data_IF_131923958391
#
_entry.id   IF_131923958391
#
_cell.length_a   1.000
_cell.length_b   1.000
_cell.length_c   1.000
_cell.angle_alpha   90.00
_cell.angle_beta   90.00
_cell.angle_gamma   90.00
#
_symmetry.space_group_name_H-M   'P 1'
#
loop_
_entity.id
_entity.type
_entity.pdbx_description
1 polymer ?
#
# COMPACT_ATOMS: atom_id res chain seq x y z
N UNK A 1 9.26 26.66 -0.04
CA UNK A 1 9.33 26.45 -1.51
C UNK A 1 8.33 26.19 -2.40
N UNK A 2 8.00 24.74 -1.78
CA UNK A 2 6.43 23.98 -2.33
C UNK A 2 5.66 24.74 -1.80
N UNK A 3 5.40 25.27 -1.22
CA UNK A 3 4.21 25.92 -0.02
C UNK A 3 3.76 27.27 -1.10
N UNK A 4 4.49 28.04 -1.40
CA UNK A 4 5.03 29.11 -1.74
C UNK A 4 4.26 28.96 -3.40
N UNK A 5 4.88 27.87 -4.38
CA UNK A 5 4.75 27.61 -5.70
C UNK A 5 3.46 27.05 -5.92
N UNK A 6 2.72 26.77 -4.80
CA UNK A 6 0.95 26.60 -4.87
C UNK A 6 0.38 27.05 -4.57
N UNK A 7 0.84 28.51 -3.94
CA UNK A 7 -0.35 29.31 -3.86
C UNK A 7 -0.18 30.44 -4.80
N UNK A 8 0.73 30.46 -5.69
CA UNK A 8 0.73 31.38 -6.39
C UNK A 8 1.52 31.12 -7.92
N UNK A 9 2.33 29.92 -8.22
CA UNK A 9 2.81 29.22 -8.84
C UNK A 9 2.15 28.25 -10.53
N UNK A 10 0.84 27.33 -9.85
CA UNK A 10 0.15 26.60 -10.41
C UNK A 10 -0.72 26.84 -11.61
N UNK A 11 -1.08 28.00 -11.91
CA UNK A 11 -1.45 28.72 -12.88
C UNK A 11 -0.28 29.61 -13.82
N UNK A 12 0.87 29.54 -13.55
CA UNK A 12 1.39 30.44 -14.25
C UNK A 12 2.27 29.43 -15.88
N UNK A 13 1.83 30.31 -16.77
CA UNK A 13 2.35 29.41 -17.76
C UNK A 13 4.14 28.97 -17.65
N UNK A 14 4.18 28.15 -18.19
CA UNK A 14 5.76 27.14 -18.26
C UNK A 14 6.66 27.41 -17.00
N UNK A 15 5.85 26.99 -15.82
CA UNK A 15 6.41 26.66 -14.47
C UNK A 15 7.23 25.87 -14.46
N UNK A 16 8.61 26.12 -13.61
CA UNK A 16 9.40 24.93 -13.32
C UNK A 16 10.18 25.06 -15.05
N UNK A 17 9.46 25.32 -16.15
CA UNK A 17 10.34 25.78 -17.30
C UNK A 17 11.61 26.89 -17.68
N UNK A 18 10.11 27.91 -17.23
CA UNK A 18 10.60 29.06 -17.40
C UNK A 18 12.23 29.34 -16.68
N UNK A 19 12.89 29.59 -16.51
CA UNK A 19 13.98 30.20 -15.68
C UNK A 19 13.67 31.54 -14.52
N UNK A 20 14.52 31.52 -13.59
CA UNK A 20 13.77 32.49 -12.26
C UNK A 20 15.42 33.26 -12.75
N UNK A 21 15.69 34.46 -11.90
CA UNK A 21 16.70 35.23 -12.07
C UNK A 21 17.82 34.86 -10.90
N UNK A 22 19.12 34.23 -11.06
CA UNK A 22 19.86 33.92 -10.13
C UNK A 22 20.08 34.86 -9.22
N UNK A 23 20.34 36.23 -9.75
CA UNK A 23 20.67 37.52 -9.11
C UNK A 23 19.72 38.26 -7.84
N UNK A 24 18.56 37.96 -8.09
CA UNK A 24 17.32 38.03 -7.01
C UNK A 24 17.91 37.36 -6.02
N UNK A 25 17.77 36.14 -6.05
CA UNK A 25 17.81 35.33 -5.12
C UNK A 25 18.85 35.48 -4.01
N UNK A 26 19.71 36.04 -4.49
CA UNK A 26 21.37 36.17 -3.97
C UNK A 26 21.33 37.29 -3.03
N UNK A 27 20.65 38.48 -3.05
CA UNK A 27 20.76 39.88 -2.34
C UNK A 27 20.08 39.98 -1.23
N UNK A 28 18.54 39.69 -1.24
CA UNK A 28 17.86 39.80 0.16
C UNK A 28 16.96 38.45 0.30
N UNK A 29 16.36 37.37 0.70
CA UNK A 29 15.41 36.38 0.52
C UNK A 29 14.26 36.61 1.16
N UNK A 30 13.30 37.68 0.66
CA UNK A 30 11.75 37.25 1.06
C UNK A 30 11.14 36.84 0.47
N UNK A 31 10.41 35.54 1.00
CA UNK A 31 9.14 34.84 0.44
C UNK A 31 8.10 35.24 0.02
N UNK A 32 7.67 36.43 0.42
CA UNK A 32 6.67 37.51 0.29
C UNK A 32 7.06 37.70 -1.35
N UNK A 33 7.96 38.64 -1.83
CA UNK A 33 8.42 39.04 -2.76
C UNK A 33 9.24 38.37 -3.53
N UNK A 34 9.42 36.82 -3.44
CA UNK A 34 9.88 35.87 -4.44
C UNK A 34 8.69 35.29 -5.61
N UNK A 35 9.43 35.96 -7.15
CA UNK A 35 8.62 35.30 -8.07
C UNK A 35 8.64 33.84 -7.96
N UNK A 36 7.47 33.44 -8.85
CA UNK A 36 7.29 31.83 -8.97
C UNK A 36 8.13 31.15 -9.41
N UNK A 37 9.01 31.92 -10.28
CA UNK A 37 10.12 30.98 -11.32
C UNK A 37 11.37 31.28 -10.50
N UNK A 38 11.42 32.12 -9.88
CA UNK A 38 13.09 32.33 -8.57
C UNK A 38 12.12 31.06 -7.75
N UNK A 39 11.33 30.72 -7.15
CA UNK A 39 11.18 29.36 -6.55
C UNK A 39 10.75 28.71 -7.16
N UNK A 40 10.32 28.23 -8.08
CA UNK A 40 10.64 27.08 -8.94
C UNK A 40 12.39 26.52 -9.21
N UNK A 41 13.18 27.93 -9.63
CA UNK A 41 14.78 27.80 -9.85
C UNK A 41 15.24 27.12 -8.18
N UNK A 42 14.78 27.67 -7.52
CA UNK A 42 15.34 27.18 -5.79
C UNK A 42 14.93 25.98 -5.44
N UNK A 43 13.79 25.46 -6.07
CA UNK A 43 13.26 23.96 -5.82
C UNK A 43 14.05 23.11 -6.35
N UNK A 44 14.12 23.20 -8.00
CA UNK A 44 15.13 22.34 -8.55
C UNK A 44 16.66 22.47 -8.13
N UNK A 45 17.22 23.51 -7.56
CA UNK A 45 18.80 23.51 -7.13
C UNK A 45 18.75 22.88 -5.62
N UNK A 46 17.71 22.94 -5.00
CA UNK A 46 17.78 22.42 -3.86
C UNK A 46 17.90 20.79 -3.49
N UNK A 47 16.64 20.01 -4.42
CA UNK A 47 17.03 18.69 -4.62
C UNK A 47 18.23 18.38 -5.84
N UNK A 48 18.63 19.02 -6.15
CA UNK A 48 20.61 18.91 -7.44
C UNK A 48 21.13 19.03 -6.45
N UNK A 49 21.54 19.93 -5.09
CA UNK A 49 22.60 20.29 -4.64
C UNK A 49 22.42 19.76 -3.30
N UNK A 50 21.52 18.43 -3.39
CA UNK A 50 21.44 17.91 -1.86
C UNK A 50 23.20 17.22 -1.63
N UNK A 51 23.26 16.49 -0.19
CA UNK A 51 24.60 16.11 -0.06
C UNK A 51 24.58 14.75 -0.81
N UNK A 52 23.09 14.06 -1.09
CA UNK A 52 23.13 13.18 -1.38
C UNK A 52 21.42 12.78 -2.40
N UNK A 53 21.65 11.94 -3.27
CA UNK A 53 20.66 12.21 -4.17
C UNK A 53 19.18 11.83 -3.51
N UNK A 54 18.42 12.28 -3.46
CA UNK A 54 17.25 12.24 -3.34
C UNK A 54 16.32 10.91 -3.21
N UNK A 55 16.93 10.29 -4.32
CA UNK A 55 16.49 8.75 -4.24
C UNK A 55 17.61 7.76 -4.27
N UNK A 56 18.44 8.26 -3.31
CA UNK A 56 20.27 7.50 -2.83
C UNK A 56 20.95 6.90 -3.80
N UNK A 57 22.26 7.21 -3.95
CA UNK A 57 22.95 6.64 -4.93
C UNK A 57 22.73 4.71 -5.11
N UNK A 58 22.36 4.28 -4.14
CA UNK A 58 22.82 2.78 -3.81
C UNK A 58 21.62 2.46 -4.43
N UNK A 59 20.22 2.96 -4.15
CA UNK A 59 19.22 2.52 -5.34
C UNK A 59 19.33 2.77 -6.50
N UNK A 60 19.22 4.02 -6.70
CA UNK A 60 19.24 4.50 -8.58
C UNK A 60 19.76 3.23 -9.44
N UNK A 61 20.67 2.42 -9.79
CA UNK A 61 20.66 1.57 -10.29
C UNK A 61 19.43 0.39 -10.54
N UNK A 62 18.46 0.53 -9.45
CA UNK A 62 17.20 -0.73 -9.38
C UNK A 62 16.01 0.23 -9.62
N UNK A 63 16.48 1.80 -9.76
CA UNK A 63 15.21 2.40 -9.91
C UNK A 63 14.97 2.47 -11.74
N UNK A 64 16.38 2.78 -12.06
CA UNK A 64 16.63 2.40 -13.95
C UNK A 64 15.97 1.15 -14.41
N UNK A 65 16.20 0.19 -13.65
CA UNK A 65 15.94 -1.12 -13.40
C UNK A 65 14.52 -1.56 -14.27
N UNK A 66 13.58 -1.17 -12.70
CA UNK A 66 12.16 -1.32 -13.05
C UNK A 66 11.69 -0.26 -13.90
N UNK A 67 12.19 0.50 -14.56
CA UNK A 67 11.59 1.57 -15.85
C UNK A 67 12.11 0.84 -17.28
N UNK A 68 12.76 -0.41 -17.61
CA UNK A 68 13.52 -0.78 -18.15
C UNK A 68 12.60 -2.20 -18.86
N UNK A 69 11.88 -2.32 -17.37
CA UNK A 69 11.11 -3.29 -17.60
C UNK A 69 10.00 -2.96 -17.96
N UNK A 70 9.12 -1.53 -17.93
CA UNK A 70 7.94 -1.31 -18.23
C UNK A 70 8.31 -0.69 -19.52
N UNK A 71 9.31 -0.50 -19.92
CA UNK A 71 9.58 0.26 -21.70
C UNK A 71 9.37 -1.25 -22.62
N UNK A 72 10.20 -2.40 -22.04
CA UNK A 72 9.89 -3.70 -23.76
C UNK A 72 8.90 -4.14 -23.48
N UNK A 73 7.94 -4.51 -22.54
CA UNK A 73 7.06 -5.30 -22.83
C UNK A 73 5.24 -4.97 -23.53
N UNK A 74 5.24 -4.57 -24.88
CA UNK A 74 3.94 -3.76 -25.42
C UNK A 74 2.90 -4.99 -25.36
N UNK A 75 3.07 -6.42 -25.28
CA UNK A 75 2.12 -7.98 -25.11
C UNK A 75 1.56 -7.98 -23.68
N UNK A 76 2.34 -7.79 -22.77
CA UNK A 76 1.96 -7.91 -21.12
C UNK A 76 1.63 -7.16 -20.16
N UNK A 77 1.28 -6.25 -21.19
CA UNK A 77 1.11 -4.72 -20.30
C UNK A 77 0.81 -4.68 -18.71
N UNK A 78 0.19 -5.44 -18.54
CA UNK A 78 -1.26 -5.18 -17.46
C UNK A 78 -0.03 -6.03 -15.88
N UNK A 79 0.92 -7.29 -16.08
CA UNK A 79 1.07 -7.54 -15.48
C UNK A 79 2.78 -7.28 -15.28
N UNK A 80 3.54 -6.57 -15.99
CA UNK A 80 4.84 -6.07 -15.96
C UNK A 80 4.48 -4.61 -14.92
N UNK A 81 3.30 -4.04 -15.40
CA UNK A 81 3.08 -2.94 -15.01
C UNK A 81 2.88 -2.80 -13.41
N UNK A 82 2.06 -4.18 -13.36
CA UNK A 82 2.26 -4.72 -12.00
C UNK A 82 3.19 -4.51 -10.92
N UNK A 83 4.51 -5.93 -11.77
CA UNK A 83 5.46 -5.67 -11.02
C UNK A 83 6.33 -4.57 -10.42
N UNK A 84 6.80 -3.98 -11.82
CA UNK A 84 7.43 -3.09 -12.08
C UNK A 84 6.84 -1.97 -11.01
N UNK A 85 5.63 -2.11 -10.63
CA UNK A 85 5.18 -0.89 -9.59
C UNK A 85 5.61 -1.44 -8.42
N UNK A 86 5.48 -2.38 -8.20
CA UNK A 86 5.71 -3.20 -6.86
C UNK A 86 7.18 -3.33 -6.24
N UNK A 87 8.20 -3.20 -7.02
CA UNK A 87 9.34 -2.99 -7.69
C UNK A 87 9.79 -1.54 -7.04
N UNK A 88 8.99 -0.69 -7.33
CA UNK A 88 9.04 1.10 -7.43
C UNK A 88 8.66 1.27 -5.72
N UNK A 89 7.80 0.31 -5.62
CA UNK A 89 7.37 0.48 -3.91
C UNK A 89 7.74 0.15 -2.69
N UNK A 90 8.80 -1.22 -2.95
CA UNK A 90 9.52 -1.40 -2.30
C UNK A 90 10.84 -0.53 -2.45
N UNK A 91 11.08 0.09 -2.99
CA UNK A 91 12.19 0.63 -3.41
C UNK A 91 12.29 2.05 -2.69
N UNK A 92 11.12 2.47 -2.53
CA UNK A 92 10.49 3.70 -1.79
C UNK A 92 10.29 3.56 -0.10
N UNK A 93 9.68 2.30 0.08
CA UNK A 93 10.50 1.81 1.37
C UNK A 93 11.48 1.80 2.03
N UNK A 94 12.50 1.66 1.21
CA UNK A 94 13.72 1.44 1.08
C UNK A 94 14.50 2.89 2.03
N UNK A 95 13.79 3.59 1.20
CA UNK A 95 14.56 4.89 1.58
C UNK A 95 14.22 5.70 2.99
N UNK A 96 15.76 6.55 3.33
CA UNK A 96 15.34 6.72 5.07
C UNK A 96 13.76 8.06 4.62
N UNK A 97 13.80 8.08 6.07
CA UNK A 97 12.10 9.08 6.05
C UNK A 97 12.41 9.84 5.67
N UNK A 98 13.16 10.91 6.16
CA UNK A 98 13.33 11.91 5.50
C UNK A 98 13.43 12.23 4.02
N UNK A 99 14.21 11.22 3.21
CA UNK A 99 14.26 11.08 2.06
C UNK A 99 13.07 10.93 0.72
N UNK A 100 12.51 9.97 1.70
CA UNK A 100 10.77 9.60 1.54
C UNK A 100 9.74 10.43 1.52
N UNK A 101 9.75 11.23 2.77
CA UNK A 101 8.62 12.36 2.72
C UNK A 101 9.24 13.38 2.10
N UNK A 102 10.03 14.06 1.61
CA UNK A 102 10.66 14.91 0.66
C UNK A 102 10.10 14.37 -0.61
N UNK A 103 10.43 13.01 -1.06
CA UNK A 103 10.23 12.90 -1.99
C UNK A 103 8.49 12.65 -2.49
N UNK A 104 7.60 12.26 -1.84
CA UNK A 104 6.13 12.50 -1.18
C UNK A 104 5.84 13.99 -1.61
N UNK A 105 6.25 14.96 -0.80
CA UNK A 105 5.65 16.10 -0.96
C UNK A 105 6.37 16.93 -2.81
N UNK A 106 7.44 16.49 -2.72
CA UNK A 106 7.98 16.80 -4.48
C UNK A 106 6.75 16.45 -5.35
N UNK A 107 6.25 15.04 -5.27
CA UNK A 107 5.77 14.33 -5.98
C UNK A 107 4.33 14.79 -6.51
N UNK A 108 3.65 14.99 -5.08
CA UNK A 108 2.42 15.62 -4.65
C UNK A 108 2.39 17.26 -5.33
N UNK A 109 3.26 18.36 -5.16
CA UNK A 109 3.31 19.36 -5.99
C UNK A 109 3.08 19.04 -7.57
N UNK A 110 3.83 18.42 -7.69
CA UNK A 110 4.00 18.12 -9.33
C UNK A 110 2.87 17.56 -9.65
N UNK A 111 2.40 16.52 -9.25
CA UNK A 111 1.12 16.12 -9.35
C UNK A 111 0.24 17.55 -9.67
N UNK A 112 -0.08 18.36 -8.62
CA UNK A 112 -0.84 19.54 -8.84
C UNK A 112 -0.89 20.53 -9.71
N UNK A 113 0.74 20.49 -9.86
CA UNK A 113 0.85 21.50 -11.53
C UNK A 113 0.66 20.61 -12.80
N UNK A 114 0.91 19.67 -12.75
CA UNK A 114 0.01 18.35 -13.94
C UNK A 114 -1.49 18.77 -14.36
N UNK A 115 -2.24 18.70 -13.13
CA UNK A 115 -3.52 18.86 -13.11
C UNK A 115 -3.91 20.65 -13.31
N UNK A 116 -3.13 21.18 -13.43
CA UNK A 116 -3.06 22.58 -14.11
C UNK A 116 -2.71 22.69 -15.59
N UNK A 117 -2.61 21.93 -16.07
CA UNK A 117 -1.52 22.06 -17.58
C UNK A 117 -2.57 22.91 -18.44
N UNK A 118 -3.93 22.68 -18.22
CA UNK A 118 -4.91 23.72 -19.62
C UNK A 118 -4.34 25.20 -19.32
N UNK A 119 -3.55 25.44 -18.17
CA UNK A 119 -3.63 26.54 -17.70
C UNK A 119 -1.84 27.30 -17.39
N UNK A 120 -0.98 26.31 -17.19
CA UNK A 120 0.20 26.93 -17.44
C UNK A 120 1.36 25.67 -18.20
N UNK A 121 0.30 25.00 -18.93
CA UNK A 121 0.76 24.39 -20.12
C UNK A 121 1.98 23.28 -19.90
N UNK A 122 2.00 22.97 -18.79
CA UNK A 122 3.00 21.85 -17.84
C UNK A 122 2.14 20.61 -18.25
N UNK A 123 2.16 19.76 -19.46
CA UNK A 123 2.02 18.21 -19.56
C UNK A 123 2.85 17.76 -18.49
N UNK A 124 2.15 16.38 -18.26
CA UNK A 124 3.16 15.52 -17.55
C UNK A 124 4.44 14.96 -18.13
N UNK A 125 4.46 14.87 -19.10
CA UNK A 125 6.13 14.62 -20.07
C UNK A 125 6.76 15.87 -19.71
N UNK A 126 6.50 16.93 -19.93
CA UNK A 126 7.35 18.23 -19.96
C UNK A 126 7.81 18.54 -18.55
N UNK A 127 6.90 18.38 -16.89
CA UNK A 127 7.37 18.55 -15.80
C UNK A 127 8.48 17.19 -15.48
N UNK A 128 7.70 15.76 -16.17
CA UNK A 128 8.99 14.89 -16.04
C UNK A 128 10.50 14.75 -16.71
N UNK A 129 10.26 15.73 -17.62
CA UNK A 129 11.74 16.11 -18.07
C UNK A 129 12.70 16.83 -17.65
N UNK A 130 11.76 17.81 -16.90
CA UNK A 130 12.27 19.08 -15.83
C UNK A 130 12.79 18.49 -14.66
N UNK A 131 12.33 17.60 -14.36
CA UNK A 131 12.71 17.06 -12.83
C UNK A 131 13.62 16.59 -12.93
N UNK A 132 13.58 15.35 -13.67
CA UNK A 132 14.60 14.01 -14.07
C UNK A 132 15.77 14.81 -13.80
N UNK A 133 16.58 15.37 -14.33
CA UNK A 133 17.95 15.59 -14.28
C UNK A 133 18.51 16.15 -13.32
N UNK A 134 17.14 16.87 -12.25
CA UNK A 134 17.33 17.49 -10.84
C UNK A 134 17.31 15.92 -9.61
N UNK A 135 17.12 15.00 -9.77
CA UNK A 135 16.35 13.72 -9.54
C UNK A 135 17.30 12.31 -9.74
N UNK A 136 18.19 12.54 -10.89
CA UNK A 136 19.07 11.38 -11.19
C UNK A 136 20.66 11.85 -11.74
N UNK A 137 20.88 12.69 -11.31
CA UNK A 137 22.47 13.77 -11.55
C UNK A 137 22.93 12.60 -12.35
N UNK A 138 23.01 12.97 -13.71
CA UNK A 138 24.07 12.13 -14.73
C UNK A 138 25.32 12.54 -14.50
N UNK A 139 26.01 12.65 -13.80
CA UNK A 139 27.65 12.80 -13.59
C UNK A 139 28.77 11.96 -14.76
N UNK A 140 27.93 11.93 -15.72
CA UNK A 140 28.76 11.13 -16.76
C UNK A 140 29.74 12.12 -17.57
N UNK A 141 30.97 11.66 -17.97
CA UNK A 141 31.73 12.58 -18.81
C UNK A 141 32.13 12.13 -20.32
N UNK A 142 31.53 10.85 -20.98
CA UNK A 142 31.31 10.42 -21.97
C UNK A 142 29.88 10.15 -22.84
N UNK A 143 29.90 10.21 -24.08
CA UNK A 143 28.64 9.77 -24.76
C UNK A 143 27.60 10.15 -25.21
N UNK A 144 27.36 11.24 -26.06
CA UNK A 144 25.64 12.02 -26.00
C UNK A 144 24.55 11.06 -26.24
N UNK A 145 24.81 10.15 -26.94
CA UNK A 145 24.00 9.37 -27.05
C UNK A 145 23.50 8.14 -26.32
N UNK A 146 24.07 7.54 -25.35
CA UNK A 146 23.73 7.36 -24.12
C UNK A 146 23.36 7.91 -22.86
N UNK A 147 23.97 8.63 -22.91
CA UNK A 147 23.19 9.87 -21.50
C UNK A 147 22.18 10.41 -21.79
N UNK A 148 21.25 10.62 -23.74
CA UNK A 148 20.07 10.86 -24.29
C UNK A 148 19.25 10.25 -23.95
N UNK A 149 19.40 8.60 -24.29
CA UNK A 149 18.84 7.73 -23.59
C UNK A 149 18.32 7.23 -22.20
N UNK A 150 19.27 7.48 -21.17
CA UNK A 150 19.26 7.39 -20.09
C UNK A 150 18.63 8.87 -19.21
N UNK A 151 18.74 10.26 -19.87
CA UNK A 151 17.81 10.83 -20.06
C UNK A 151 16.25 10.87 -19.82
N UNK A 152 16.06 10.23 -20.90
CA UNK A 152 14.73 9.63 -21.95
C UNK A 152 13.86 8.56 -20.51
N UNK A 153 14.83 7.46 -20.01
CA UNK A 153 14.58 6.78 -19.35
C UNK A 153 14.17 7.08 -17.55
N UNK A 154 14.59 7.75 -16.94
CA UNK A 154 14.79 9.01 -15.83
C UNK A 154 13.37 9.71 -16.06
N UNK A 155 13.21 10.33 -17.11
CA UNK A 155 12.15 11.18 -17.45
C UNK A 155 10.88 10.21 -17.06
N UNK A 156 10.62 8.93 -18.09
CA UNK A 156 9.73 7.88 -17.93
C UNK A 156 9.59 7.50 -16.48
N UNK A 157 10.91 6.99 -15.74
CA UNK A 157 10.49 6.81 -14.25
C UNK A 157 9.85 7.86 -13.32
N UNK A 158 10.33 9.19 -13.37
CA UNK A 158 9.88 10.60 -12.99
C UNK A 158 8.31 10.12 -13.28
N UNK A 159 7.84 10.37 -14.38
CA UNK A 159 6.26 9.99 -14.55
C UNK A 159 5.23 9.20 -13.98
N UNK A 160 6.31 7.99 -14.09
CA UNK A 160 5.64 6.73 -13.19
C UNK A 160 5.32 6.83 -11.81
N UNK A 161 6.26 7.86 -11.23
CA UNK A 161 6.54 8.21 -9.71
C UNK A 161 5.07 9.14 -9.87
N UNK A 162 4.68 10.45 -10.45
CA UNK A 162 4.03 11.14 -10.56
C UNK A 162 2.57 10.59 -10.75
N UNK A 163 2.66 9.78 -11.76
CA UNK A 163 1.03 9.15 -12.06
C UNK A 163 0.68 7.98 -10.76
N UNK A 164 1.44 7.16 -10.14
CA UNK A 164 0.87 6.13 -9.04
C UNK A 164 1.94 6.94 -7.81
N UNK A 165 1.60 7.94 -7.33
CA UNK A 165 2.09 7.91 -6.55
C UNK A 165 1.39 7.92 -4.79
N UNK A 166 -0.14 7.74 -5.01
CA UNK A 166 -1.41 7.24 -4.28
C UNK A 166 -0.99 5.71 -3.91
N UNK A 167 -0.43 5.18 -4.75
CA UNK A 167 -0.25 3.67 -4.54
C UNK A 167 1.15 3.42 -3.74
N UNK A 168 1.96 4.03 -3.90
CA UNK A 168 3.92 4.03 -4.07
C UNK A 168 4.16 3.81 -2.15
N UNK A 169 2.83 4.28 -1.86
CA UNK A 169 2.93 5.50 -0.14
C UNK A 169 2.17 4.03 0.80
N UNK A 170 1.25 3.43 0.05
CA UNK A 170 1.08 2.48 0.64
C UNK A 170 1.80 1.77 1.29
N UNK A 171 0.95 0.49 2.24
CA UNK A 171 1.74 -0.69 2.68
C UNK A 171 1.38 -1.86 1.78
N UNK A 172 2.00 -2.60 1.12
CA UNK A 172 1.86 -3.43 0.19
C UNK A 172 0.94 -4.82 0.84
N UNK A 173 -0.23 -5.37 0.23
CA UNK A 173 -0.52 -6.22 1.14
C UNK A 173 0.20 -7.24 1.61
N UNK A 174 1.08 -7.73 0.45
CA UNK A 174 1.37 -9.45 0.63
C UNK A 174 2.72 -9.17 1.56
N UNK A 175 3.19 -8.21 1.73
CA UNK A 175 3.98 -7.71 3.39
C UNK A 175 3.16 -7.73 4.12
N UNK A 176 1.86 -6.85 4.69
CA UNK A 176 1.04 -7.38 5.66
C UNK A 176 1.03 -8.96 5.85
N UNK A 177 0.83 -9.53 4.24
CA UNK A 177 0.54 -11.06 4.96
C UNK A 177 1.86 -11.88 5.54
N UNK A 178 2.64 -11.26 5.30
CA UNK A 178 4.22 -11.84 5.14
C UNK A 178 4.34 -11.66 7.00
N UNK A 179 4.23 -10.51 7.20
CA UNK A 179 4.48 -10.07 8.28
C UNK A 179 3.36 -10.58 9.52
N UNK A 180 2.55 -10.86 8.74
CA UNK A 180 1.32 -11.58 10.05
C UNK A 180 2.18 -13.56 9.87
N UNK A 181 2.27 -13.58 9.30
CA UNK A 181 2.46 -14.84 9.09
C UNK A 181 3.71 -15.27 10.15
N UNK A 182 4.82 -14.28 9.78
CA UNK A 182 6.09 -14.25 10.54
C UNK A 182 5.92 -14.11 12.26
N UNK A 183 5.34 -13.23 12.43
CA UNK A 183 4.51 -12.97 13.66
C UNK A 183 3.45 -14.36 14.46
N UNK A 184 2.61 -15.03 13.70
CA UNK A 184 2.30 -16.14 14.10
C UNK A 184 3.07 -17.51 14.28
N UNK A 185 4.25 -17.39 13.26
CA UNK A 185 5.09 -18.66 14.18
C UNK A 185 6.54 -17.73 15.05
N UNK A 186 6.31 -16.97 15.24
CA UNK A 186 7.37 -16.11 16.34
C UNK A 186 6.72 -16.95 17.42
N UNK A 187 5.21 -16.26 17.64
CA UNK A 187 3.75 -16.13 18.73
C UNK A 187 3.75 -17.34 19.16
N UNK A 188 4.20 -18.71 18.43
CA UNK A 188 4.25 -19.74 18.98
C UNK A 188 5.17 -20.88 19.40
N UNK A 189 6.45 -19.80 19.47
CA UNK A 189 7.33 -20.41 20.31
C UNK A 189 7.63 -19.60 22.08
N UNK A 190 6.74 -19.28 22.30
CA UNK A 190 6.52 -18.57 23.64
C UNK A 190 6.36 -19.67 25.14
N UNK A 191 6.74 -21.06 25.43
CA UNK A 191 6.94 -21.69 26.69
C UNK A 191 7.90 -22.53 26.43
N UNK A 192 9.31 -22.59 27.29
CA UNK A 192 10.05 -23.99 27.34
C UNK A 192 9.37 -24.23 28.61
N UNK A 193 9.32 -25.58 28.66
CA UNK A 193 8.36 -26.34 30.17
C UNK A 193 7.82 -26.87 30.48
N UNK A 194 6.85 -27.13 30.14
CA UNK A 194 5.38 -27.60 30.69
C UNK A 194 4.78 -28.96 29.90
N UNK A 195 4.74 -28.87 28.83
CA UNK A 195 3.56 -29.56 27.76
C UNK A 195 4.14 -30.70 26.23
N UNK A 196 5.36 -30.95 27.03
CA UNK A 196 5.65 -31.99 26.21
C UNK A 196 5.16 -33.19 26.13
N UNK A 197 4.28 -33.80 26.74
CA UNK A 197 3.35 -34.32 27.40
C UNK A 197 1.83 -34.71 26.62
N UNK A 198 1.30 -33.66 26.61
CA UNK A 198 0.18 -32.79 25.19
C UNK A 198 0.14 -32.79 24.19
N UNK A 199 1.58 -32.30 23.78
CA UNK A 199 1.78 -32.51 22.81
C UNK A 199 1.69 -33.35 21.73
N UNK A 200 1.94 -34.88 22.15
CA UNK A 200 1.99 -36.25 21.39
C UNK A 200 0.22 -36.74 21.24
N UNK A 201 0.09 -36.20 21.86
CA UNK A 201 -1.68 -36.56 21.96
C UNK A 201 -2.22 -35.80 20.98
N UNK A 202 -2.28 -34.68 21.02
CA UNK A 202 -2.90 -32.81 19.99
C UNK A 202 -2.26 -33.96 18.39
N UNK A 203 -0.71 -34.06 17.97
CA UNK A 203 -0.56 -34.75 17.59
C UNK A 203 -0.93 -35.52 16.14
N UNK A 204 -1.89 -36.70 16.98
CA UNK A 204 -1.94 -37.70 16.63
C UNK A 204 -3.90 -36.94 16.19
N UNK A 205 -4.11 -36.73 17.21
CA UNK A 205 -6.16 -35.53 16.50
C UNK A 205 -6.01 -35.02 15.82
N UNK A 206 -4.49 -34.17 15.55
CA UNK A 206 -4.35 -33.35 14.19
C UNK A 206 -3.64 -33.78 13.17
N UNK A 207 -2.96 -34.81 13.08
CA UNK A 207 -2.61 -35.82 11.93
C UNK A 207 -4.01 -36.46 11.02
N UNK A 208 -5.19 -36.86 11.98
CA UNK A 208 -6.16 -37.42 11.75
C UNK A 208 -7.11 -36.10 11.02
N UNK A 209 -6.73 -34.89 11.94
CA UNK A 209 -7.68 -33.73 11.14
C UNK A 209 -7.03 -33.06 9.94
N UNK A 210 -5.45 -33.14 9.84
CA UNK A 210 -5.06 -32.61 8.62
C UNK A 210 -5.13 -33.86 7.46
N UNK A 211 -5.35 -34.54 7.32
CA UNK A 211 -5.50 -35.78 6.27
C UNK A 211 -6.85 -35.27 5.97
N UNK A 212 -7.94 -34.58 6.88
CA UNK A 212 -9.39 -34.60 6.38
C UNK A 212 -9.04 -33.00 5.68
N UNK A 213 -8.15 -32.22 6.36
CA UNK A 213 -8.18 -30.63 5.77
C UNK A 213 -7.34 -30.98 4.28
N UNK A 214 -6.06 -31.71 3.90
CA UNK A 214 -5.69 -32.00 2.90
C UNK A 214 -6.45 -32.37 1.36
N UNK A 215 -7.80 -32.97 2.01
CA UNK A 215 -9.00 -33.12 0.77
C UNK A 215 -9.88 -32.01 0.49
N UNK A 216 -9.86 -30.76 1.34
CA UNK A 216 -10.73 -29.30 1.30
C UNK A 216 -9.87 -28.40 1.29
N UNK A 217 -8.73 -28.41 0.57
CA UNK A 217 -7.58 -26.99 -0.51
C UNK A 217 -7.94 -27.05 -1.52
N UNK A 218 -8.91 -28.02 -2.32
CA UNK A 218 -9.16 -27.00 -3.63
C UNK A 218 -10.86 -26.62 -4.16
N UNK A 219 -11.65 -26.95 -2.79
CA UNK A 219 -13.20 -26.12 -2.93
C UNK A 219 -12.90 -24.52 -2.53
N UNK A 220 -12.62 -24.11 -3.71
CA UNK A 220 -13.58 -22.54 -4.61
C UNK A 220 -13.43 -21.56 -3.13
N UNK A 221 -12.82 -20.74 -3.81
CA UNK A 221 -12.34 -18.75 -3.39
C UNK A 221 -13.69 -18.23 -2.39
N UNK A 222 -13.52 -18.25 -1.50
CA UNK A 222 -14.60 -17.35 -0.71
C UNK A 222 -15.19 -18.87 0.18
N UNK A 223 -15.26 -19.98 0.44
CA UNK A 223 -15.78 -20.79 1.28
C UNK A 223 -14.86 -20.22 2.97
N UNK A 224 -16.14 -20.16 3.93
CA UNK A 224 -15.69 -20.21 5.23
C UNK A 224 -16.32 -20.39 6.24
N UNK A 225 -15.56 -21.38 7.34
CA UNK A 225 -16.28 -21.91 7.73
C UNK A 225 -16.33 -20.98 9.48
N UNK A 226 -17.38 -20.60 10.31
CA UNK A 226 -18.03 -20.14 11.58
C UNK A 226 -18.26 -21.18 12.25
N UNK A 227 -17.51 -20.98 13.54
CA UNK A 227 -17.60 -21.77 14.70
C UNK A 227 -18.39 -20.82 15.68
N UNK A 228 -19.32 -21.34 16.37
CA UNK A 228 -20.68 -21.42 17.45
C UNK A 228 -20.56 -21.58 18.51
N UNK A 229 -19.50 -22.10 19.52
CA UNK A 229 -19.28 -22.95 20.42
C UNK A 229 -20.53 -22.99 21.56
N UNK A 230 -21.35 -22.08 21.71
CA UNK A 230 -22.44 -21.67 22.89
C UNK A 230 -24.02 -22.24 21.96
N UNK A 231 -24.04 -22.57 20.69
CA UNK A 231 -24.99 -22.87 19.76
C UNK A 231 -25.54 -24.41 19.19
N UNK A 232 -26.54 -25.05 19.35
CA UNK A 232 -26.54 -26.71 19.00
C UNK A 232 -25.91 -26.64 17.50
N UNK A 233 -26.00 -25.83 16.51
CA UNK A 233 -25.13 -26.02 15.18
C UNK A 233 -23.61 -25.39 15.80
N UNK A 234 -22.80 -26.03 16.11
CA UNK A 234 -21.84 -25.88 16.78
C UNK A 234 -20.22 -25.03 15.51
N UNK A 235 -20.58 -25.41 14.57
CA UNK A 235 -19.98 -24.97 13.16
C UNK A 235 -21.08 -25.15 11.92
N UNK A 236 -20.72 -24.22 11.08
CA UNK A 236 -21.22 -24.07 9.83
C UNK A 236 -20.14 -23.35 8.83
N UNK A 237 -20.27 -23.81 7.14
CA UNK A 237 -19.28 -23.59 6.17
C UNK A 237 -20.76 -22.79 5.45
N UNK A 238 -20.12 -21.38 5.07
CA UNK A 238 -20.91 -20.30 4.40
C UNK A 238 -19.47 -19.66 3.23
N UNK A 239 -20.12 -19.81 2.04
CA UNK A 239 -19.80 -19.31 0.74
C UNK A 239 -20.19 -17.68 0.84
N UNK A 240 -19.06 -16.97 0.44
CA UNK A 240 -18.94 -15.72 1.09
C UNK A 240 -19.45 -15.40 -0.09
N UNK A 241 -20.43 -14.24 -0.76
CA UNK A 241 -20.40 -13.14 -1.84
C UNK A 241 -19.88 -12.02 -1.56
N UNK A 242 -20.36 -10.99 -2.37
CA UNK A 242 -20.32 -9.61 -2.37
C UNK A 242 -21.22 -9.03 -0.98
N UNK A 243 -22.47 -9.36 -1.12
CA UNK A 243 -23.97 -9.04 -0.40
C UNK A 243 -23.46 -9.49 1.55
N UNK A 244 -22.76 -10.51 1.50
CA UNK A 244 -23.28 -11.16 3.07
C UNK A 244 -22.38 -10.45 3.95
N UNK A 245 -23.51 -9.52 4.65
CA UNK A 245 -23.19 -9.17 6.02
C UNK A 245 -22.67 -10.00 7.39
N UNK A 246 -21.96 -9.16 8.50
CA UNK A 246 -21.71 -10.09 9.66
C UNK A 246 -23.38 -10.21 10.26
N UNK A 247 -24.48 -9.75 10.48
CA UNK A 247 -25.50 -9.59 10.68
C UNK A 247 -26.39 -10.85 9.98
N UNK A 248 -26.18 -10.70 8.47
CA UNK A 248 -26.39 -12.42 7.82
C UNK A 248 -26.20 -13.59 8.75
N UNK A 249 -25.62 -13.65 9.42
CA UNK A 249 -24.75 -14.77 10.01
C UNK A 249 -24.98 -14.59 10.97
N UNK A 250 -25.24 -13.69 12.25
CA UNK A 250 -26.23 -14.28 13.45
C UNK A 250 -27.50 -14.52 13.24
N UNK A 251 -28.06 -13.78 12.42
CA UNK A 251 -29.47 -13.98 11.86
C UNK A 251 -29.76 -15.92 11.17
N UNK A 252 -28.73 -16.16 10.26
CA UNK A 252 -28.84 -17.78 9.90
C UNK A 252 -28.26 -18.55 10.83
N UNK A 253 -27.69 -18.35 11.70
CA UNK A 253 -27.46 -19.02 13.44
C UNK A 253 -28.76 -19.00 14.40
N UNK A 254 -29.18 -17.96 14.39
CA UNK A 254 -30.41 -18.23 15.14
C UNK A 254 -31.31 -18.52 15.01
N UNK A 255 -31.86 -18.96 13.24
CA UNK A 255 -32.91 -19.88 12.80
C UNK A 255 -32.22 -20.98 12.83
N UNK A 256 -31.44 -21.27 12.80
CA UNK A 256 -30.83 -22.90 12.43
C UNK A 256 -30.92 -23.06 13.63
N UNK A 257 -30.98 -22.67 14.89
CA UNK A 257 -30.94 -23.07 16.16
C UNK A 257 -32.69 -22.81 16.61
N UNK A 258 -33.55 -23.03 15.74
CA UNK A 258 -34.97 -23.01 16.05
C UNK A 258 -35.44 -21.79 16.62
N UNK A 259 -34.42 -20.42 17.10
CA UNK A 259 -34.80 -19.22 17.46
C UNK A 259 -35.38 -18.49 17.16
N UNK A 260 -36.41 -18.65 15.68
CA UNK A 260 -36.94 -18.14 14.89
C UNK A 260 -38.57 -17.67 16.06
N UNK A 261 -39.11 -17.05 16.40
CA UNK A 261 -39.83 -16.13 16.76
C UNK A 261 -40.31 -16.27 18.42
N UNK A 262 -40.75 -15.21 19.06
CA UNK A 262 -41.09 -15.32 20.53
C UNK A 262 -40.55 -15.32 22.11
N UNK A 263 -39.01 -14.57 22.01
CA UNK A 263 -38.49 -14.53 23.32
C UNK A 263 -37.86 -13.55 23.31
N UNK A 264 -38.32 -11.92 23.66
CA UNK A 264 -37.55 -11.06 23.53
C UNK A 264 -36.61 -10.96 25.29
N UNK A 265 -36.81 -11.10 26.13
CA UNK A 265 -36.91 -10.41 26.99
C UNK A 265 -35.67 -11.27 28.01
N UNK A 266 -34.46 -12.12 27.50
CA UNK A 266 -33.49 -12.41 28.38
C UNK A 266 -32.34 -13.41 27.39
N UNK A 267 -32.04 -12.61 26.16
CA UNK A 267 -31.17 -12.96 25.06
C UNK A 267 -29.72 -12.30 25.16
N UNK A 268 -28.34 -12.77 25.21
CA UNK A 268 -27.63 -12.67 25.60
C UNK A 268 -27.02 -12.55 23.45
N UNK A 269 -27.06 -11.42 23.26
CA UNK A 269 -27.12 -11.08 21.67
C UNK A 269 -25.58 -11.46 21.49
N UNK A 270 -25.44 -12.39 20.57
CA UNK A 270 -24.39 -12.72 19.91
C UNK A 270 -23.56 -11.72 18.91
N UNK A 271 -22.26 -11.98 18.80
CA UNK A 271 -21.86 -10.73 16.99
C UNK A 271 -20.68 -11.86 17.34
N UNK A 272 -20.37 -11.45 15.68
CA UNK A 272 -18.82 -12.54 15.10
C UNK A 272 -17.81 -11.52 15.26
N UNK A 273 -16.81 -12.31 15.50
CA UNK A 273 -15.48 -12.22 15.76
C UNK A 273 -14.55 -12.54 14.79
N UNK A 274 -14.04 -12.22 14.19
CA UNK A 274 -12.32 -12.37 13.72
C UNK A 274 -11.76 -12.41 14.68
N UNK A 275 -11.28 -13.70 14.57
CA UNK A 275 -10.11 -14.14 15.97
C UNK A 275 -8.77 -14.58 15.18
N UNK A 276 -7.47 -14.49 15.25
CA UNK A 276 -6.16 -14.52 15.20
C UNK A 276 -5.60 -13.72 13.61
N UNK A 277 -4.25 -13.76 13.45
CA UNK A 277 -3.74 -12.99 12.83
C UNK A 277 -3.07 -11.79 14.13
N UNK A 278 -2.95 -10.67 13.95
CA UNK A 278 -2.03 -9.60 14.74
C UNK A 278 -3.18 -8.97 15.42
N UNK A 279 -4.39 -9.42 15.15
CA UNK A 279 -5.40 -8.53 15.86
C UNK A 279 -5.80 -8.85 17.03
N UNK A 280 -5.71 -10.10 17.31
CA UNK A 280 -5.92 -11.11 18.61
C UNK A 280 -7.45 -11.50 18.12
N UNK A 281 -8.26 -10.30 19.12
CA UNK A 281 -10.07 -10.66 18.06
C UNK A 281 -10.43 -9.55 18.51
N UNK A 282 -11.10 -9.60 17.12
CA UNK A 282 -11.81 -8.30 16.99
C UNK A 282 -13.16 -8.63 16.52
N UNK A 283 -14.58 -7.93 17.40
CA UNK A 283 -15.95 -7.69 16.95
C UNK A 283 -16.32 -7.11 15.66
N UNK A 284 -16.86 -7.83 14.68
CA UNK A 284 -17.35 -7.54 13.81
C UNK A 284 -18.89 -6.22 13.79
N UNK A 285 -18.48 -5.06 13.07
CA UNK A 285 -20.04 -3.97 12.91
C UNK A 285 -20.53 -5.51 12.06
N UNK A 286 -22.24 -5.04 12.58
CA UNK A 286 -23.28 -5.90 11.86
C UNK A 286 -23.30 -5.42 10.32
N UNK A 287 -22.69 -4.52 9.53
CA UNK A 287 -23.02 -3.51 8.63
C UNK A 287 -21.66 -4.68 7.53
N UNK A 288 -20.30 -4.89 8.21
CA UNK A 288 -19.20 -5.02 7.94
C UNK A 288 -19.71 -6.56 6.78
N UNK A 289 -19.27 -6.20 5.69
CA UNK A 289 -19.17 -7.48 4.22
C UNK A 289 -18.24 -8.05 4.42
N UNK A 290 -17.96 -9.42 5.10
CA UNK A 290 -17.42 -10.30 5.66
C UNK A 290 -16.62 -10.76 3.98
N UNK A 291 -16.89 -10.76 2.58
CA UNK A 291 -15.91 -10.86 1.71
C UNK A 291 -14.70 -9.55 1.73
N UNK A 292 -15.04 -8.39 2.08
CA UNK A 292 -14.15 -7.74 2.60
C UNK A 292 -12.72 -8.30 3.81
N UNK A 293 -13.61 -8.27 4.53
CA UNK A 293 -12.83 -8.89 6.12
C UNK A 293 -12.27 -10.32 5.13
N UNK A 294 -12.58 -11.09 4.60
CA UNK A 294 -11.92 -12.34 4.61
C UNK A 294 -11.00 -11.98 3.38
N UNK A 295 -10.80 -11.02 2.33
CA UNK A 295 -9.79 -10.30 1.29
C UNK A 295 -8.63 -9.68 2.50
N UNK A 296 -9.27 -9.15 3.23
CA UNK A 296 -8.23 -8.29 4.23
C UNK A 296 -7.34 -9.72 5.04
N UNK A 297 -8.11 -10.56 5.58
CA UNK A 297 -7.76 -11.86 6.86
C UNK A 297 -8.18 -13.33 6.14
N UNK A 298 -7.70 -13.52 5.33
CA UNK A 298 -8.37 -15.22 4.88
C UNK A 298 -7.73 -16.40 5.46
N UNK A 299 -7.07 -16.03 6.46
CA UNK A 299 -6.78 -16.86 7.18
C UNK A 299 -7.59 -17.00 9.02
N UNK A 300 -8.35 -15.86 8.88
CA UNK A 300 -8.96 -16.13 10.56
C UNK A 300 -10.02 -17.13 10.79
N UNK A 301 -10.22 -17.16 11.94
CA UNK A 301 -11.13 -18.03 12.78
C UNK A 301 -12.20 -16.91 12.50
N UNK A 302 -13.37 -18.06 12.03
CA UNK A 302 -14.90 -17.08 12.63
C UNK A 302 -15.48 -17.40 13.51
N UNK A 303 -15.61 -16.73 14.71
CA UNK A 303 -16.19 -17.00 15.61
C UNK A 303 -17.35 -16.52 16.41
N UNK A 304 -18.68 -17.04 16.50
CA UNK A 304 -19.89 -16.63 17.45
C UNK A 304 -19.38 -16.39 19.17
N UNK A 305 -19.80 -15.46 19.57
CA UNK A 305 -19.43 -15.01 21.08
C UNK A 305 -20.21 -13.93 21.01
N UNK A 306 -20.54 -14.42 22.53
CA UNK A 306 -21.57 -12.93 23.56
C UNK A 306 -20.34 -12.04 23.77
N UNK A 307 -20.92 -10.29 23.89
CA UNK A 307 -20.09 -9.85 24.36
C UNK A 307 -19.46 -10.09 25.83
N UNK A 308 -18.11 -10.65 25.74
CA UNK A 308 -17.94 -10.04 27.07
C UNK A 308 -18.21 -8.76 28.15
N UNK A 309 -18.40 -8.46 29.27
CA UNK A 309 -18.74 -7.50 29.86
C UNK A 309 -17.25 -6.62 30.57
#
# INVERSE_FOLDING_TARGET
MLYKLEQTGLQTEGILRVPGSAARVKDRFDWDQVRQNDAAGLLKMFIRELPHPLLTQQHLPAFMAAQTELSQERLFKTQVETEAIQALHLLIMLLPEANRDTLKALLEFLRKVVAFEEKNRMSLWNVSMIVAPNLFTFRGKNAKQEEMQAAIAAAQLVRILITHQDVLWMVPCFLISHIRKMNEATSGKKTPGSMKNKRRLLRKFNAEKDRERSEVTELRDGLIRIHAPLNAKVSMAIQLNSEIKARDITARFDVENGRGSRSLSRRQRQYLYEVGGNIGERCLDPDAHLLDVYRVNPHCEWVLKSRTS
#
